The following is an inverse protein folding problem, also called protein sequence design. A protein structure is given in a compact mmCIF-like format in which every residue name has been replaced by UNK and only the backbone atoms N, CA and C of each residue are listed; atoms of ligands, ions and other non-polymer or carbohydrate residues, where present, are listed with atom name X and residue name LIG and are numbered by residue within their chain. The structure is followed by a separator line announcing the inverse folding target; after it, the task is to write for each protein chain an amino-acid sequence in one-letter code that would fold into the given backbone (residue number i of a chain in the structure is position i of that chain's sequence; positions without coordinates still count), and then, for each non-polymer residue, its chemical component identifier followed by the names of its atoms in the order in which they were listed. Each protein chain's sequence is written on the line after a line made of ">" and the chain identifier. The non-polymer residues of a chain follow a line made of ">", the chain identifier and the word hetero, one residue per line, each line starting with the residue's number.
data_IF_293600800267
#
_entry.id   IF_293600800267
#
_cell.length_a   1.000
_cell.length_b   1.000
_cell.length_c   1.000
_cell.angle_alpha   90.00
_cell.angle_beta   90.00
_cell.angle_gamma   90.00
#
_symmetry.space_group_name_H-M   'P 1'
#
loop_
_entity.id
_entity.type
_entity.pdbx_description
1 polymer ?
#
# COMPACT_ATOMS: atom_id res chain seq x y z
N UNK A 1 -27.55 15.77 51.24
CA UNK A 1 -29.10 15.44 50.11
C UNK A 1 -27.94 15.31 48.91
N UNK A 2 -28.66 14.58 47.83
CA UNK A 2 -28.44 14.17 46.28
C UNK A 2 -28.03 15.30 45.63
N UNK A 3 -27.37 15.26 44.12
CA UNK A 3 -27.99 14.81 42.93
C UNK A 3 -27.06 14.63 42.15
N UNK A 4 -27.19 13.27 41.67
CA UNK A 4 -26.63 12.74 40.14
C UNK A 4 -26.37 13.82 39.00
N UNK A 5 -25.68 13.91 38.13
CA UNK A 5 -25.74 13.66 36.26
C UNK A 5 -24.21 13.79 35.88
N UNK A 6 -24.34 12.16 35.10
CA UNK A 6 -23.01 11.91 34.56
C UNK A 6 -22.93 12.87 32.93
N UNK A 7 -22.28 13.61 32.77
CA UNK A 7 -22.47 12.84 31.01
C UNK A 7 -21.27 13.36 30.09
N UNK A 8 -21.06 12.44 30.19
CA UNK A 8 -19.72 12.03 28.59
C UNK A 8 -19.79 13.02 27.52
N UNK A 9 -18.27 13.43 27.62
CA UNK A 9 -18.26 14.06 25.70
C UNK A 9 -16.68 13.35 25.33
N UNK A 10 -16.92 12.11 24.94
CA UNK A 10 -16.11 11.95 24.12
C UNK A 10 -15.20 12.88 23.37
N UNK A 11 -14.19 13.16 23.61
CA UNK A 11 -13.41 14.11 22.49
C UNK A 11 -12.63 12.90 21.88
N UNK A 12 -13.22 12.42 20.49
CA UNK A 12 -12.66 11.72 19.36
C UNK A 12 -11.76 12.42 18.11
N UNK A 13 -10.45 12.88 19.18
CA UNK A 13 -9.77 13.65 18.38
C UNK A 13 -9.47 12.62 16.99
N UNK A 14 -9.92 12.29 16.29
CA UNK A 14 -9.34 11.94 14.90
C UNK A 14 -7.96 12.41 14.63
N UNK A 15 -7.19 12.05 15.42
CA UNK A 15 -5.63 12.66 14.68
C UNK A 15 -5.21 12.21 13.41
N UNK A 16 -5.50 13.09 12.81
CA UNK A 16 -4.91 13.38 11.29
C UNK A 16 -3.70 12.43 11.15
N UNK A 17 -4.08 11.52 10.44
CA UNK A 17 -2.49 11.00 10.72
C UNK A 17 -1.72 11.36 9.81
N UNK A 18 -0.58 11.77 10.04
CA UNK A 18 0.52 12.34 9.26
C UNK A 18 0.92 11.80 8.09
N UNK A 19 0.12 12.15 6.91
CA UNK A 19 0.98 12.20 5.74
C UNK A 19 2.71 12.53 5.65
N UNK A 20 3.53 11.48 5.89
CA UNK A 20 4.91 11.56 5.53
C UNK A 20 5.31 12.18 4.33
N UNK A 21 5.37 13.72 4.74
CA UNK A 21 5.80 14.11 3.27
C UNK A 21 7.73 13.58 3.22
N UNK A 22 7.43 12.92 3.04
CA UNK A 22 9.29 11.60 2.53
C UNK A 22 9.25 12.83 1.24
N UNK A 23 10.31 13.12 1.19
CA UNK A 23 11.31 13.58 0.14
C UNK A 23 11.41 12.34 0.00
N UNK A 24 11.51 11.73 -1.52
CA UNK A 24 11.72 10.72 -2.34
C UNK A 24 12.84 10.96 -3.14
N UNK A 25 13.77 10.34 -1.90
CA UNK A 25 15.31 10.17 -2.46
C UNK A 25 15.33 9.52 -3.29
N UNK A 26 15.33 9.99 -4.69
CA UNK A 26 15.82 9.02 -5.98
C UNK A 26 16.81 8.06 -5.54
N UNK A 27 16.69 6.85 -5.39
CA UNK A 27 17.54 5.94 -5.23
C UNK A 27 16.44 4.23 -5.44
N UNK A 28 17.16 3.83 -6.21
CA UNK A 28 16.35 2.89 -6.50
C UNK A 28 16.71 1.14 -4.99
N UNK A 29 15.91 1.01 -4.43
CA UNK A 29 15.91 0.93 -2.94
C UNK A 29 14.91 -0.27 -3.39
N UNK A 30 14.97 -1.47 -2.73
CA UNK A 30 13.90 -2.56 -2.52
C UNK A 30 12.83 -2.27 -1.78
N UNK A 31 13.37 -1.03 -0.85
CA UNK A 31 11.85 -0.84 0.19
C UNK A 31 11.15 -0.11 -0.52
N UNK A 32 12.20 0.61 -1.99
CA UNK A 32 10.92 1.93 -2.13
C UNK A 32 9.88 0.95 -3.05
N UNK A 33 10.26 0.26 -3.54
CA UNK A 33 9.33 -0.99 -4.45
C UNK A 33 8.42 -1.31 -3.73
N UNK A 34 8.98 -1.93 -2.36
CA UNK A 34 7.73 -2.45 -1.43
C UNK A 34 6.44 -1.87 -1.07
N UNK A 35 6.87 -0.13 -0.46
CA UNK A 35 5.95 0.75 -0.14
C UNK A 35 5.10 1.15 -1.24
N UNK A 36 5.71 1.15 -2.39
CA UNK A 36 5.21 1.42 -3.99
C UNK A 36 3.91 0.60 -4.05
N UNK A 37 4.42 -0.90 -3.78
CA UNK A 37 3.66 -1.93 -4.16
C UNK A 37 2.60 -2.22 -2.96
N UNK A 38 2.49 -1.71 -1.85
CA UNK A 38 1.73 -2.05 -0.82
C UNK A 38 0.96 -0.87 -1.22
N UNK A 39 1.14 0.52 -1.49
CA UNK A 39 0.26 1.56 -1.90
C UNK A 39 -0.59 1.36 -2.95
N UNK A 40 -0.41 0.37 -3.88
CA UNK A 40 -0.96 0.00 -4.85
C UNK A 40 -2.21 -1.35 -4.31
N UNK A 41 -1.23 -2.36 -4.05
CA UNK A 41 -2.28 -3.14 -2.92
C UNK A 41 -2.95 -3.11 -1.74
N UNK A 42 -3.17 -2.02 -1.11
CA UNK A 42 -3.51 -1.46 -0.01
C UNK A 42 -5.32 -1.46 -0.18
N UNK A 43 -6.05 -1.69 -1.34
CA UNK A 43 -7.09 -2.02 -1.77
C UNK A 43 -7.64 -3.36 -1.83
N UNK A 44 -6.51 -4.42 -2.01
CA UNK A 44 -6.74 -5.80 -1.88
C UNK A 44 -6.45 -6.60 -0.97
N UNK A 45 -6.86 -7.83 -0.65
CA UNK A 45 -6.63 -8.91 0.04
C UNK A 45 -4.65 -9.42 -0.13
N UNK A 46 -4.65 -9.81 0.36
CA UNK A 46 -3.51 -10.82 0.13
C UNK A 46 -3.52 -12.50 -0.78
N UNK A 47 -4.83 -12.48 -0.68
CA UNK A 47 -5.11 -13.55 -1.28
C UNK A 47 -5.85 -13.51 -2.62
N UNK A 48 -6.29 -11.93 -3.28
CA UNK A 48 -6.73 -11.82 -4.59
C UNK A 48 -5.53 -11.52 -5.06
N UNK A 49 -4.21 -10.66 -4.40
CA UNK A 49 -3.32 -10.32 -5.38
C UNK A 49 -2.52 -11.83 -5.58
N UNK A 50 -2.89 -12.85 -4.37
CA UNK A 50 -2.27 -14.16 -5.00
C UNK A 50 -2.94 -15.40 -6.12
N UNK A 51 -3.90 -14.34 -6.40
CA UNK A 51 -4.89 -15.13 -7.79
C UNK A 51 -4.72 -14.45 -8.66
N UNK A 52 -4.07 -13.18 -8.73
CA UNK A 52 -3.68 -12.10 -9.55
C UNK A 52 -2.32 -12.91 -10.30
N UNK A 53 -1.53 -12.88 -9.50
CA UNK A 53 -0.20 -13.41 -9.85
C UNK A 53 -0.02 -15.26 -9.78
N UNK A 54 -0.88 -15.58 -9.52
CA UNK A 54 -0.99 -17.07 -9.80
C UNK A 54 0.23 -17.66 -9.13
N UNK A 55 0.03 -17.35 -7.42
CA UNK A 55 0.99 -17.66 -6.13
C UNK A 55 0.46 -17.47 -5.49
N UNK A 56 0.48 -18.25 -3.63
CA UNK A 56 -0.12 -18.35 -2.53
C UNK A 56 0.11 -17.01 -1.97
N UNK A 57 -1.03 -16.87 -1.62
CA UNK A 57 -1.08 -15.04 -0.56
C UNK A 57 -0.23 -15.24 0.37
N UNK A 58 -0.04 -16.28 0.88
CA UNK A 58 1.62 -16.08 2.16
C UNK A 58 2.29 -16.18 1.22
N UNK A 59 2.91 -16.20 0.58
CA UNK A 59 4.06 -16.09 -0.74
C UNK A 59 3.74 -14.52 -0.49
N UNK A 60 2.88 -13.88 -1.31
CA UNK A 60 3.01 -12.46 -1.79
C UNK A 60 2.98 -11.80 -0.15
N UNK A 61 2.40 -12.39 1.00
CA UNK A 61 2.76 -11.52 2.11
C UNK A 61 3.72 -11.57 2.15
N UNK A 62 4.65 -12.66 2.43
CA UNK A 62 6.13 -12.56 2.69
C UNK A 62 6.84 -11.72 1.98
N UNK A 63 6.57 -11.37 0.58
CA UNK A 63 7.19 -10.39 -0.64
C UNK A 63 6.94 -9.34 -0.05
N UNK A 64 5.63 -9.13 0.24
CA UNK A 64 5.16 -7.46 0.36
C UNK A 64 5.90 -6.97 2.13
N UNK A 65 5.94 -7.94 2.76
CA UNK A 65 6.63 -8.00 4.18
C UNK A 65 7.89 -7.53 4.70
N UNK A 66 8.77 -8.48 3.69
CA UNK A 66 10.25 -8.23 3.84
C UNK A 66 10.91 -9.91 3.81
N UNK A 67 10.15 -10.54 4.11
CA UNK A 67 10.81 -12.11 4.45
C UNK A 67 11.21 -12.72 2.98
N UNK A 68 10.89 -12.34 1.83
CA UNK A 68 11.33 -12.76 0.94
C UNK A 68 11.58 -12.04 -0.53
N UNK A 69 12.58 -11.90 -1.44
CA UNK A 69 12.91 -11.24 -2.61
C UNK A 69 11.23 -11.54 -2.88
N UNK A 70 10.69 -10.10 -3.87
CA UNK A 70 9.89 -9.80 -4.56
C UNK A 70 10.01 -10.50 -6.38
N UNK A 71 9.23 -11.48 -6.30
CA UNK A 71 9.83 -12.25 -7.83
C UNK A 71 9.06 -10.97 -9.03
N UNK A 72 9.90 -10.99 -9.84
CA UNK A 72 9.05 -10.18 -11.24
C UNK A 72 7.33 -10.37 -11.72
N UNK A 73 7.15 -11.89 -11.66
CA UNK A 73 6.10 -12.32 -11.78
C UNK A 73 5.04 -11.73 -11.00
N UNK A 74 5.32 -11.51 -9.29
CA UNK A 74 4.61 -10.59 -8.98
C UNK A 74 3.91 -8.83 -9.53
N UNK A 75 5.32 -8.77 -10.01
CA UNK A 75 5.40 -6.99 -10.00
C UNK A 75 4.66 -6.87 -11.30
N UNK A 76 5.06 -8.10 -12.14
CA UNK A 76 4.25 -7.75 -13.65
C UNK A 76 3.04 -7.90 -13.76
N UNK A 77 2.61 -8.72 -13.09
CA UNK A 77 1.23 -9.27 -12.74
C UNK A 77 0.10 -7.88 -11.84
N UNK A 78 0.99 -7.58 -10.51
CA UNK A 78 0.70 -6.19 -10.16
C UNK A 78 0.20 -5.32 -11.37
N UNK A 79 0.86 -4.95 -11.60
CA UNK A 79 1.68 -3.83 -13.21
C UNK A 79 0.16 -3.55 -13.78
N UNK A 80 -0.12 -5.23 -14.89
CA UNK A 80 -0.57 -5.40 -15.93
C UNK A 80 -2.20 -5.49 -14.89
N UNK A 81 -2.49 -5.89 -13.74
CA UNK A 81 -4.26 -5.78 -13.34
C UNK A 81 -4.53 -4.13 -12.96
N UNK A 82 -2.99 -3.42 -12.38
CA UNK A 82 -3.92 -2.16 -11.87
C UNK A 82 -3.38 -1.03 -13.20
N UNK A 83 -2.50 -1.39 -14.27
CA UNK A 83 -2.61 -0.81 -15.10
C UNK A 83 -1.17 0.23 -15.11
N UNK A 84 -0.47 0.30 -14.33
CA UNK A 84 0.60 0.74 -13.81
C UNK A 84 1.94 0.30 -14.44
N UNK A 85 2.84 1.15 -14.94
CA UNK A 85 4.33 0.94 -15.44
C UNK A 85 5.03 0.20 -14.88
N UNK A 86 5.82 -0.43 -14.80
CA UNK A 86 6.75 -1.05 -13.97
C UNK A 86 7.74 -0.04 -13.54
N UNK A 87 8.00 0.84 -14.44
CA UNK A 87 9.02 2.00 -14.47
C UNK A 87 8.46 2.65 -12.81
N UNK A 88 7.12 2.96 -13.27
CA UNK A 88 6.38 4.31 -11.66
C UNK A 88 6.90 3.01 -10.53
N UNK A 89 6.77 1.58 -10.68
CA UNK A 89 7.08 1.02 -9.11
C UNK A 89 8.47 0.90 -9.00
N UNK A 90 9.44 0.53 -9.89
CA UNK A 90 10.74 0.53 -9.64
C UNK A 90 11.36 2.07 -9.30
N UNK A 91 11.30 3.45 -10.16
CA UNK A 91 11.37 4.74 -10.02
C UNK A 91 10.61 5.98 -8.95
N UNK A 92 10.11 5.62 -9.26
CA UNK A 92 8.92 6.23 -8.86
C UNK A 92 8.98 7.75 -9.46
N UNK A 93 9.04 7.82 -10.83
CA UNK A 93 9.05 8.69 -11.82
C UNK A 93 8.15 7.87 -13.18
N UNK A 94 7.81 9.01 -13.35
CA UNK A 94 6.67 8.20 -15.04
C UNK A 94 5.04 8.60 -14.60
N UNK A 95 4.61 9.10 -15.91
CA UNK A 95 3.47 9.27 -15.73
C UNK A 95 2.33 7.67 -15.80
N UNK A 96 2.34 7.27 -14.70
CA UNK A 96 1.68 5.78 -14.49
C UNK A 96 1.38 6.30 -13.49
N UNK A 97 1.71 6.49 -12.26
CA UNK A 97 0.74 6.34 -11.01
C UNK A 97 -0.37 6.70 -11.15
N UNK A 98 -0.62 5.46 -9.63
CA UNK A 98 -2.49 5.32 -9.82
C UNK A 98 -3.17 6.88 -9.56
N UNK A 99 -3.24 7.07 -10.58
CA UNK A 99 -4.19 8.20 -11.00
C UNK A 99 -5.45 8.31 -10.20
N UNK A 100 -5.83 8.38 -8.55
CA UNK A 100 -6.61 7.75 -7.86
C UNK A 100 -8.14 8.12 -8.59
N UNK A 101 -8.36 8.08 -9.91
CA UNK A 101 -9.34 8.39 -10.93
C UNK A 101 -10.52 7.54 -10.44
N UNK A 102 -11.29 8.28 -9.24
CA UNK A 102 -12.26 8.13 -9.14
C UNK A 102 -13.60 7.56 -10.67
N UNK A 103 -14.03 6.39 -9.87
CA UNK A 103 -15.46 5.83 -10.31
C UNK A 103 -15.36 4.48 -9.81
#
# INVERSE_FOLDING_TARGET
>A
MAKTAASSRRARTTSRRKAPSAKVATGFSKQAVRLRLNQLCADKSYRELGDIAVMTGETVRRQLTGESAISIKLISAVCRHFGVSADWVFFGKGSGAPTKGKR
#
